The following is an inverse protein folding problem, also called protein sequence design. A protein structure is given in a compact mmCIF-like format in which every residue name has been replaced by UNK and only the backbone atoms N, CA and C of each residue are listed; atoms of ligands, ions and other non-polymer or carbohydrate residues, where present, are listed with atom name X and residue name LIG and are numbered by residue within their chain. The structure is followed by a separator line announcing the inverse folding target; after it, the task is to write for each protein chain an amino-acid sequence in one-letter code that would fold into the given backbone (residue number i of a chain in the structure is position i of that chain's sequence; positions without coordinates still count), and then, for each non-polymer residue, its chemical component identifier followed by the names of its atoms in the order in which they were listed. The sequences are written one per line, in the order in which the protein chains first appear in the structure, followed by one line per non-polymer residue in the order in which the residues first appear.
data_IF_425995337653
#
_entry.id   IF_425995337653
#
_cell.length_a   1.000
_cell.length_b   1.000
_cell.length_c   1.000
_cell.angle_alpha   90.00
_cell.angle_beta   90.00
_cell.angle_gamma   90.00
#
_symmetry.space_group_name_H-M   'P 1'
#
loop_
_entity.id
_entity.type
_entity.pdbx_description
1 polymer ?
#
# COMPACT_ATOMS: atom_id res chain seq x y z
N UNK A 1 -29.44 -4.28 -4.27
CA UNK A 1 -28.73 -3.07 -4.34
C UNK A 1 -26.69 -4.34 -3.51
N UNK A 2 -25.92 -3.83 -4.40
CA UNK A 2 -24.84 -4.33 -4.02
C UNK A 2 -24.11 -3.95 -2.74
N UNK A 3 -24.00 -4.83 -1.83
CA UNK A 3 -22.97 -4.74 -0.41
C UNK A 3 -21.83 -4.57 -0.80
N UNK A 4 -21.32 -3.35 -0.86
CA UNK A 4 -19.98 -3.26 -0.66
C UNK A 4 -18.96 -3.68 0.16
N UNK A 5 -19.22 -3.45 1.51
CA UNK A 5 -19.15 -3.79 3.07
C UNK A 5 -18.61 -5.91 2.84
N UNK A 6 -19.83 -5.88 2.16
CA UNK A 6 -19.81 -7.80 2.57
C UNK A 6 -18.58 -8.03 1.32
N UNK A 7 -19.12 -7.68 0.47
CA UNK A 7 -17.34 -7.63 -1.04
C UNK A 7 -16.08 -7.77 -0.10
N UNK A 8 -16.12 -6.45 0.24
CA UNK A 8 -14.87 -6.06 1.30
C UNK A 8 -14.66 -7.44 2.25
N UNK A 9 -15.01 -7.98 3.04
CA UNK A 9 -15.05 -9.12 3.75
C UNK A 9 -14.40 -10.30 3.63
N UNK A 10 -15.26 -10.37 2.37
CA UNK A 10 -15.06 -11.96 1.80
C UNK A 10 -13.55 -11.76 0.68
N UNK A 11 -12.86 -10.40 0.09
CA UNK A 11 -11.92 -10.56 -0.16
C UNK A 11 -10.88 -10.08 0.71
N UNK A 12 -11.23 -9.36 2.03
CA UNK A 12 -10.04 -9.40 2.95
C UNK A 12 -9.46 -10.90 3.69
N UNK A 13 -10.64 -12.10 3.72
CA UNK A 13 -10.77 -13.00 3.85
C UNK A 13 -9.50 -14.29 2.82
N UNK A 14 -10.08 -13.84 1.30
CA UNK A 14 -9.22 -14.44 0.14
C UNK A 14 -7.98 -13.90 0.33
N UNK A 15 -7.90 -12.66 0.40
CA UNK A 15 -6.68 -12.51 0.59
C UNK A 15 -5.54 -12.79 2.00
N UNK A 16 -6.15 -12.94 2.88
CA UNK A 16 -5.55 -13.62 4.32
C UNK A 16 -5.00 -14.89 3.95
N UNK A 17 -6.08 -15.63 2.99
CA UNK A 17 -5.49 -17.25 2.52
C UNK A 17 -4.46 -17.57 1.04
N UNK A 18 -4.51 -16.45 0.30
CA UNK A 18 -3.94 -16.16 -0.62
C UNK A 18 -2.56 -15.30 -0.67
N UNK A 19 -2.98 -14.24 0.36
CA UNK A 19 -1.62 -13.05 0.10
C UNK A 19 -0.62 -13.07 1.42
N UNK A 20 0.29 -12.64 1.61
CA UNK A 20 1.07 -11.96 3.00
C UNK A 20 0.81 -10.97 3.60
N UNK A 21 0.83 -11.58 5.08
CA UNK A 21 0.51 -10.61 5.92
C UNK A 21 1.76 -9.72 5.72
N UNK A 22 1.08 -8.24 5.77
CA UNK A 22 1.76 -6.79 5.42
C UNK A 22 1.51 -6.08 6.68
N UNK A 23 2.61 -5.05 6.56
CA UNK A 23 2.60 -4.14 7.87
C UNK A 23 2.77 -2.57 6.71
N UNK A 24 2.38 -1.65 6.84
CA UNK A 24 2.29 -0.45 5.89
C UNK A 24 2.41 0.68 7.25
N UNK A 25 3.76 1.14 6.97
CA UNK A 25 4.33 2.30 7.95
C UNK A 25 4.12 3.78 7.26
N UNK A 26 3.92 4.56 7.58
CA UNK A 26 3.65 6.17 7.38
C UNK A 26 4.87 6.86 8.36
N UNK A 27 5.75 7.88 7.81
CA UNK A 27 6.13 8.42 8.51
C UNK A 27 6.27 9.87 8.12
N UNK A 28 5.61 10.68 8.94
CA UNK A 28 5.35 12.21 8.49
C UNK A 28 6.46 13.06 9.68
N UNK A 29 6.94 14.29 8.52
CA UNK A 29 7.90 15.28 9.11
C UNK A 29 6.68 16.11 9.84
N UNK A 30 7.28 16.29 11.23
CA UNK A 30 6.60 17.59 11.75
C UNK A 30 7.55 18.83 12.07
N UNK A 31 6.98 19.56 13.05
CA UNK A 31 7.99 20.94 12.79
C UNK A 31 9.38 20.64 13.25
N UNK A 32 10.23 21.88 12.48
CA UNK A 32 11.95 21.92 13.06
C UNK A 32 11.63 22.63 14.24
N UNK A 33 12.79 21.91 14.70
CA UNK A 33 13.02 22.27 16.29
C UNK A 33 14.41 22.95 16.04
N UNK A 34 14.90 23.80 16.30
CA UNK A 34 16.05 24.76 16.18
C UNK A 34 17.26 24.75 17.15
N UNK A 35 16.40 23.85 18.40
CA UNK A 35 17.43 23.91 19.62
C UNK A 35 18.51 22.81 19.66
N UNK A 36 17.17 21.54 18.77
CA UNK A 36 18.03 20.08 18.44
C UNK A 36 18.71 19.93 16.89
N UNK A 37 18.46 20.98 16.39
CA UNK A 37 18.77 20.56 14.49
C UNK A 37 18.21 19.36 14.11
N UNK A 38 16.68 19.46 14.46
CA UNK A 38 16.02 18.11 13.94
C UNK A 38 14.80 18.72 13.57
N UNK A 39 14.02 17.82 12.86
CA UNK A 39 12.45 17.28 12.60
C UNK A 39 11.58 16.35 13.69
N UNK A 40 10.52 16.52 14.44
CA UNK A 40 9.72 15.71 14.83
C UNK A 40 9.25 14.80 14.22
N UNK A 41 9.42 13.54 14.32
CA UNK A 41 9.10 12.62 13.59
C UNK A 41 7.57 11.98 13.99
N UNK A 42 6.26 11.33 13.00
CA UNK A 42 5.45 10.37 13.64
C UNK A 42 5.14 9.77 12.76
N UNK A 43 5.45 8.34 13.26
CA UNK A 43 4.94 6.99 12.83
C UNK A 43 3.22 6.71 12.83
N UNK A 44 3.21 5.89 11.85
CA UNK A 44 1.68 5.29 11.97
C UNK A 44 2.16 4.46 11.14
N UNK A 45 1.72 2.92 11.76
CA UNK A 45 1.86 1.47 11.13
C UNK A 45 0.05 1.26 11.05
N UNK A 46 -0.09 0.55 10.01
CA UNK A 46 -1.36 -0.49 9.69
C UNK A 46 -1.08 -1.89 9.15
N UNK A 47 -1.83 -2.43 9.87
CA UNK A 47 -1.68 -3.69 9.11
C UNK A 47 -2.85 -4.11 8.02
N UNK A 48 -1.82 -5.26 7.36
CA UNK A 48 -2.75 -5.59 6.02
C UNK A 48 -2.17 -6.96 5.59
N UNK A 49 -2.80 -6.94 4.04
CA UNK A 49 -1.97 -8.20 3.45
C UNK A 49 -2.08 -7.36 2.23
N UNK A 50 -0.87 -8.00 1.64
CA UNK A 50 -0.19 -7.87 0.47
C UNK A 50 -0.54 -9.18 -0.50
N UNK A 51 -1.01 -8.76 -1.82
CA UNK A 51 -0.49 -10.30 -3.25
C UNK A 51 0.43 -8.95 -4.45
N UNK A 52 1.21 -10.06 -4.56
CA UNK A 52 1.90 -9.52 -5.63
C UNK A 52 1.68 -10.16 -6.90
N UNK A 53 0.97 -9.22 -8.23
CA UNK A 53 0.66 -9.12 -9.43
C UNK A 53 1.42 -9.43 -9.95
N UNK A 54 2.13 -10.51 -10.27
CA UNK A 54 2.95 -11.02 -11.41
C UNK A 54 2.14 -11.17 -12.64
N UNK A 55 1.23 -11.29 -13.36
CA UNK A 55 0.01 -11.60 -14.30
C UNK A 55 -0.06 -10.13 -15.19
N UNK A 56 -0.33 -9.03 -14.38
CA UNK A 56 -0.84 -8.00 -15.50
C UNK A 56 0.41 -6.53 -15.14
N UNK A 57 0.49 -6.48 -16.20
CA UNK A 57 1.65 -5.30 -16.49
C UNK A 57 1.00 -3.89 -15.48
N UNK A 58 2.07 -3.45 -15.08
CA UNK A 58 1.58 -2.06 -13.82
C UNK A 58 0.52 -0.98 -14.90
N UNK A 59 0.90 -0.91 -16.28
CA UNK A 59 0.33 0.09 -17.01
C UNK A 59 -1.52 -0.20 -17.16
N UNK A 60 -1.87 -1.56 -16.75
CA UNK A 60 -3.38 -1.54 -16.95
C UNK A 60 -3.63 -1.08 -15.29
N UNK A 61 -3.21 -0.83 -14.57
CA UNK A 61 -3.49 -0.12 -13.40
C UNK A 61 -3.44 1.38 -13.45
N UNK A 62 -1.90 1.79 -13.97
CA UNK A 62 -1.25 2.99 -13.88
C UNK A 62 -0.72 3.32 -15.22
N UNK A 63 -2.17 3.56 -16.55
CA UNK A 63 -1.49 3.92 -17.82
C UNK A 63 -0.38 4.97 -18.16
N UNK A 64 -0.13 6.10 -17.12
CA UNK A 64 0.54 7.11 -17.19
C UNK A 64 1.87 7.12 -16.30
N UNK A 65 2.10 5.71 -15.46
CA UNK A 65 3.32 5.82 -15.06
C UNK A 65 4.26 4.84 -15.72
N UNK A 66 5.70 5.32 -15.59
CA UNK A 66 6.82 4.98 -16.40
C UNK A 66 7.40 3.55 -15.17
N UNK A 67 6.96 2.26 -15.48
CA UNK A 67 7.78 1.45 -14.65
C UNK A 67 9.05 0.94 -15.12
N UNK A 68 9.76 1.41 -13.48
CA UNK A 68 11.30 1.04 -13.73
C UNK A 68 11.26 -0.27 -13.73
N UNK A 69 12.80 -0.74 -13.35
CA UNK A 69 13.06 -2.49 -13.15
C UNK A 69 12.89 -3.09 -12.08
N UNK A 70 12.97 -2.38 -11.28
CA UNK A 70 12.18 -3.02 -10.00
C UNK A 70 10.92 -2.06 -9.54
N UNK A 71 10.16 -1.70 -10.17
CA UNK A 71 8.93 -1.57 -9.49
C UNK A 71 8.06 -3.05 -9.44
N UNK A 72 7.52 -3.04 -8.22
CA UNK A 72 6.41 -4.25 -8.33
C UNK A 72 4.79 -3.89 -8.70
N UNK A 73 4.02 -4.52 -9.21
CA UNK A 73 2.64 -4.46 -9.01
C UNK A 73 2.42 -5.48 -7.75
N UNK A 74 1.38 -4.57 -6.65
CA UNK A 74 0.65 -5.12 -5.61
C UNK A 74 -0.50 -5.17 -5.20
N UNK A 75 -1.45 -6.09 -5.22
CA UNK A 75 -2.89 -5.65 -4.43
C UNK A 75 -2.58 -5.64 -3.05
N UNK A 76 -3.21 -4.42 -2.85
CA UNK A 76 -2.92 -4.31 -0.87
C UNK A 76 -4.34 -4.29 -0.59
N UNK A 77 -4.39 -5.26 0.68
CA UNK A 77 -5.92 -5.02 1.53
C UNK A 77 -5.49 -3.83 2.81
N UNK A 78 -5.54 -2.79 3.28
CA UNK A 78 -5.42 -2.02 3.82
C UNK A 78 -6.79 -0.69 4.00
N UNK A 79 -6.31 -0.09 5.17
CA UNK A 79 -7.53 0.78 5.63
C UNK A 79 -7.32 2.52 5.09
N UNK A 80 -5.95 2.42 4.47
CA UNK A 80 -5.37 3.91 4.13
C UNK A 80 -4.15 3.17 3.83
N UNK A 81 -3.46 4.10 2.79
CA UNK A 81 -2.35 3.98 1.77
C UNK A 81 -2.25 5.09 0.94
N UNK A 82 -0.70 5.99 0.90
CA UNK A 82 -0.26 6.73 0.08
C UNK A 82 0.90 6.21 -0.01
N UNK A 83 1.40 7.38 -1.37
CA UNK A 83 2.57 7.41 -1.95
C UNK A 83 4.10 7.89 -0.94
N UNK A 84 4.82 7.31 -0.76
CA UNK A 84 6.42 7.53 0.52
C UNK A 84 5.88 6.06 1.41
N UNK A 85 4.89 6.20 1.57
CA UNK A 85 4.71 4.54 2.74
C UNK A 85 5.48 3.58 2.55
N UNK A 86 5.89 2.93 3.30
CA UNK A 86 6.51 1.91 3.00
C UNK A 86 5.70 0.16 3.62
N UNK A 87 5.64 -0.84 2.61
CA UNK A 87 5.23 -1.64 2.46
C UNK A 87 6.19 -2.97 3.06
N UNK A 88 5.96 -3.41 4.25
CA UNK A 88 6.48 -4.47 4.84
C UNK A 88 6.00 -5.71 4.66
N UNK A 89 6.28 -7.03 4.02
CA UNK A 89 5.79 -8.06 4.00
C UNK A 89 6.83 -9.13 3.66
N UNK A 90 6.92 -10.72 4.26
CA UNK A 90 7.99 -11.42 4.23
C UNK A 90 9.10 -11.01 3.80
N UNK A 91 9.88 -10.02 5.11
CA UNK A 91 11.44 -9.41 5.00
C UNK A 91 11.71 -8.49 3.71
N UNK A 92 10.71 -8.44 2.77
CA UNK A 92 10.89 -7.03 2.34
C UNK A 92 10.16 -5.90 2.72
N UNK A 93 11.21 -4.90 2.35
CA UNK A 93 10.29 -3.75 2.79
C UNK A 93 10.56 -2.57 1.06
N UNK A 94 9.64 -2.46 0.87
CA UNK A 94 9.06 -1.30 -0.22
C UNK A 94 8.67 -0.57 -0.53
N UNK A 95 8.70 0.61 -0.99
CA UNK A 95 8.40 2.26 -0.58
C UNK A 95 7.05 2.41 -1.91
N UNK A 96 6.15 2.49 -2.00
CA UNK A 96 4.42 2.88 -2.44
C UNK A 96 5.43 3.99 -3.22
N UNK A 97 5.27 4.18 -5.02
CA UNK A 97 5.62 4.92 -5.45
C UNK A 97 4.19 5.54 -6.19
N UNK A 98 3.42 4.63 -6.33
CA UNK A 98 1.62 4.93 -6.94
C UNK A 98 0.81 4.26 -5.96
N UNK A 99 -0.72 4.52 -5.72
CA UNK A 99 -1.41 3.95 -4.86
C UNK A 99 -3.06 4.27 -5.67
N UNK A 100 -3.63 3.31 -6.42
CA UNK A 100 -5.08 3.76 -6.41
C UNK A 100 -5.84 2.71 -6.20
N UNK A 101 -7.45 3.40 -5.18
CA UNK A 101 -8.06 3.24 -4.45
C UNK A 101 -9.16 1.70 -6.03
N UNK A 102 -9.51 0.83 -5.68
CA UNK A 102 -10.13 -0.09 -6.44
C UNK A 102 -11.26 0.38 -6.54
N UNK A 103 -11.97 0.25 -4.88
CA UNK A 103 -13.41 0.02 -4.59
C UNK A 103 -14.03 1.31 -4.17
N UNK A 104 -13.27 2.37 -4.46
CA UNK A 104 -13.55 3.95 -3.87
C UNK A 104 -13.96 3.61 -2.02
N UNK A 105 -14.13 2.87 -1.62
CA UNK A 105 -14.28 2.84 -0.27
C UNK A 105 -12.94 2.20 0.72
N UNK A 106 -11.56 2.74 0.53
CA UNK A 106 -10.48 2.63 1.06
C UNK A 106 -9.89 1.23 1.83
N UNK A 107 -9.99 0.30 1.15
CA UNK A 107 -9.97 -1.18 1.43
C UNK A 107 -8.97 -1.71 0.49
N UNK A 108 -9.16 -1.63 -0.64
CA UNK A 108 -8.76 -2.27 -1.65
C UNK A 108 -8.12 -1.55 -2.84
N UNK A 109 -6.05 -1.79 -2.78
CA UNK A 109 -5.33 -0.87 -3.88
C UNK A 109 -4.66 -1.65 -4.98
N UNK A 110 -4.53 -0.97 -5.79
CA UNK A 110 -3.68 -1.23 -6.74
C UNK A 110 -2.42 -0.43 -5.78
N UNK A 111 -1.24 -0.87 -6.10
CA UNK A 111 -0.12 -0.42 -5.32
C UNK A 111 1.78 -0.79 -6.67
N UNK A 112 1.73 0.51 -6.57
CA UNK A 112 3.27 0.20 -7.69
C UNK A 112 4.26 0.52 -6.04
N UNK A 113 5.35 -0.07 -6.24
CA UNK A 113 6.40 0.13 -4.75
C UNK A 113 7.91 -0.66 -5.28
N UNK A 114 8.39 -0.34 -4.98
CA UNK A 114 10.03 -0.46 -4.93
C UNK A 114 10.81 -0.18 -3.82
#
# INVERSE_FOLDING_TARGET
MIDWAEIAADVAAGMGEAGFPATITRTAQGAYNPATDTYAETVTTLAGFVVVNSEAPVADAFPDYVAGPSDELLLVNVTAIAENDTITYQGKTLTVRRAKDITGAGFLWNVVAR
#
